data_IF_857956046667
#
_entry.id   IF_857956046667
#
_cell.length_a   1.000
_cell.length_b   1.000
_cell.length_c   1.000
_cell.angle_alpha   90.00
_cell.angle_beta   90.00
_cell.angle_gamma   90.00
#
_symmetry.space_group_name_H-M   'P 1'
#
loop_
_entity.id
_entity.type
_entity.pdbx_description
1 polymer ?
#
# COMPACT_ATOMS: atom_id res chain seq x y z
N UNK A 1 -23.84 -19.51 -12.96
CA UNK A 1 -22.04 -19.41 -12.59
C UNK A 1 -21.57 -18.42 -11.99
N UNK A 2 -20.52 -18.49 -11.07
CA UNK A 2 -20.06 -17.61 -10.82
C UNK A 2 -19.01 -17.18 -11.31
N UNK A 3 -18.80 -15.56 -11.32
CA UNK A 3 -17.72 -15.50 -11.84
C UNK A 3 -16.83 -14.82 -11.52
N UNK A 4 -15.33 -15.03 -12.09
CA UNK A 4 -14.19 -14.84 -11.73
C UNK A 4 -14.11 -14.06 -10.72
N UNK A 5 -14.29 -12.70 -11.01
CA UNK A 5 -14.35 -11.72 -10.11
C UNK A 5 -14.59 -12.18 -8.08
N UNK A 6 -16.41 -12.44 -8.75
CA UNK A 6 -16.63 -12.91 -7.50
C UNK A 6 -15.81 -13.51 -6.39
N UNK A 7 -15.05 -14.79 -7.37
CA UNK A 7 -14.12 -15.76 -6.49
C UNK A 7 -13.02 -15.37 -5.67
N UNK A 8 -12.61 -14.05 -6.75
CA UNK A 8 -11.24 -13.57 -6.07
C UNK A 8 -11.35 -13.04 -4.98
N UNK A 9 -12.82 -12.13 -5.13
CA UNK A 9 -13.37 -11.28 -4.03
C UNK A 9 -13.51 -12.02 -2.71
N UNK A 10 -13.92 -13.10 -2.66
CA UNK A 10 -14.06 -13.93 -2.16
C UNK A 10 -13.50 -14.30 -1.04
N UNK A 11 -12.00 -14.64 -1.92
CA UNK A 11 -10.46 -15.03 -1.17
C UNK A 11 -9.86 -14.06 -1.16
N UNK A 12 -9.97 -13.20 -0.64
CA UNK A 12 -8.92 -11.92 -0.05
C UNK A 12 -8.67 -11.91 1.05
N UNK A 13 -7.78 -11.70 1.52
CA UNK A 13 -7.50 -12.08 3.19
C UNK A 13 -7.69 -10.87 3.75
N UNK A 14 -7.86 -10.80 5.06
CA UNK A 14 -8.42 -10.05 6.59
C UNK A 14 -7.24 -9.16 6.65
N UNK A 15 -5.94 -9.66 5.97
CA UNK A 15 -4.77 -9.13 6.18
C UNK A 15 -4.61 -7.86 4.76
N UNK A 16 -3.93 -6.79 5.20
CA UNK A 16 -3.48 -5.81 4.47
C UNK A 16 -2.16 -5.88 4.21
N UNK A 17 -1.85 -5.03 3.52
CA UNK A 17 -0.26 -4.54 3.33
C UNK A 17 -0.04 -3.65 2.55
N UNK A 18 0.75 -2.82 2.93
CA UNK A 18 1.39 -1.44 2.16
C UNK A 18 2.83 -1.29 2.11
N UNK A 19 3.37 -0.14 1.43
CA UNK A 19 4.80 -0.20 1.19
C UNK A 19 4.87 1.74 1.93
N UNK A 20 5.66 1.40 2.44
CA UNK A 20 5.97 2.88 3.24
C UNK A 20 7.42 3.39 2.35
N UNK A 21 7.04 3.93 1.11
CA UNK A 21 8.21 4.81 0.07
C UNK A 21 8.72 5.79 1.07
N UNK A 22 10.05 6.04 1.41
CA UNK A 22 10.88 7.56 2.09
C UNK A 22 11.89 7.95 1.18
N UNK A 23 11.82 8.77 0.95
CA UNK A 23 12.66 9.94 0.55
C UNK A 23 13.48 10.93 1.61
N UNK A 24 14.93 10.66 1.76
CA UNK A 24 15.19 11.61 2.87
C UNK A 24 14.46 11.18 4.55
N UNK A 25 13.51 12.17 4.80
CA UNK A 25 13.03 12.01 5.91
C UNK A 25 11.44 12.23 5.71
N UNK A 26 10.96 11.88 4.55
CA UNK A 26 9.54 12.22 3.65
C UNK A 26 9.17 10.90 3.48
N UNK A 27 7.72 10.58 3.59
CA UNK A 27 7.11 9.38 2.95
C UNK A 27 6.00 9.78 2.34
N UNK A 28 6.35 8.27 1.09
CA UNK A 28 4.89 8.90 0.48
C UNK A 28 3.37 8.68 0.83
N UNK A 29 2.57 9.61 1.08
CA UNK A 29 1.39 9.32 1.38
C UNK A 29 0.08 9.27 0.60
N UNK A 30 -1.26 8.75 0.68
CA UNK A 30 -2.55 8.95 -0.29
C UNK A 30 -3.14 9.41 0.79
N UNK A 31 -4.19 10.18 0.15
CA UNK A 31 -5.34 10.56 0.78
C UNK A 31 -6.99 9.98 0.36
N UNK A 32 -7.71 8.83 1.04
CA UNK A 32 -8.45 8.70 0.48
C UNK A 32 -9.83 9.48 0.41
N UNK A 33 -10.76 8.93 -0.10
CA UNK A 33 -12.55 9.44 -0.50
C UNK A 33 -13.02 9.92 0.37
N UNK A 34 -12.32 9.79 1.95
CA UNK A 34 -12.67 9.76 3.27
C UNK A 34 -11.91 11.45 3.91
N UNK A 35 -11.18 11.64 3.27
CA UNK A 35 -9.86 12.70 3.82
C UNK A 35 -9.01 11.94 4.63
N UNK A 36 -8.64 10.69 5.05
CA UNK A 36 -7.83 10.11 5.76
C UNK A 36 -6.35 9.81 5.22
N UNK A 37 -5.48 10.28 5.57
CA UNK A 37 -4.05 9.82 4.72
C UNK A 37 -3.69 8.62 5.76
N UNK A 38 -2.67 8.30 4.23
CA UNK A 38 -2.33 6.74 4.72
C UNK A 38 -0.88 6.72 3.34
N UNK A 39 -0.55 5.30 3.63
CA UNK A 39 0.40 5.24 3.06
C UNK A 39 -0.53 3.96 1.97
N UNK A 40 0.11 3.81 0.89
CA UNK A 40 -0.27 3.20 -0.38
C UNK A 40 -0.41 1.74 0.59
N UNK A 41 -2.16 0.68 0.59
CA UNK A 41 -1.78 -0.71 1.13
C UNK A 41 -3.41 -0.70 0.42
N UNK A 42 -3.52 -1.74 0.89
CA UNK A 42 -4.77 -2.98 0.50
C UNK A 42 -4.29 -4.45 0.89
N UNK A 43 -5.98 -5.03 0.53
CA UNK A 43 -6.01 -6.24 1.00
C UNK A 43 -5.62 -7.27 0.05
N UNK A 44 -4.55 -8.46 1.07
CA UNK A 44 -3.58 -8.91 0.42
C UNK A 44 -4.85 -10.48 -0.36
N UNK A 45 -4.45 -10.44 -1.45
CA UNK A 45 -5.10 -12.15 -2.55
C UNK A 45 -4.44 -12.86 -1.68
N UNK A 46 -5.45 -13.82 -1.83
CA UNK A 46 -5.08 -15.35 -0.89
C UNK A 46 -3.71 -16.28 -1.42
N UNK A 47 -3.07 -15.90 -2.82
CA UNK A 47 -2.44 -16.34 -3.69
C UNK A 47 -0.87 -15.64 -2.96
N UNK A 48 -1.03 -14.31 -2.61
CA UNK A 48 -0.17 -13.46 -2.79
C UNK A 48 0.70 -13.80 -1.70
N UNK A 49 2.18 -13.38 -1.56
CA UNK A 49 2.86 -13.03 -0.07
C UNK A 49 2.01 -11.85 0.73
N UNK A 50 2.60 -11.74 1.48
CA UNK A 50 2.67 -10.07 2.54
C UNK A 50 2.88 -8.87 1.30
N UNK A 51 4.54 -9.58 1.04
CA UNK A 51 5.30 -8.43 0.42
C UNK A 51 4.45 -7.90 -1.17
N UNK A 52 4.41 -9.24 -2.13
CA UNK A 52 3.92 -9.39 -3.41
C UNK A 52 2.27 -8.28 -3.24
N UNK A 53 1.83 -8.79 -2.48
CA UNK A 53 0.24 -7.62 -2.23
C UNK A 53 0.72 -6.15 -1.98
N UNK A 54 1.73 -6.32 -1.25
CA UNK A 54 1.98 -4.67 -1.00
C UNK A 54 2.70 -3.82 -2.54
N UNK A 55 3.66 -4.78 -3.02
CA UNK A 55 4.08 -3.93 -3.97
C UNK A 55 2.52 -3.87 -4.93
N UNK A 56 2.10 -4.79 -5.39
CA UNK A 56 0.70 -4.60 -6.31
C UNK A 56 -0.24 -3.43 -5.55
N UNK A 57 -0.51 -3.37 -4.73
CA UNK A 57 -0.99 -2.11 -4.20
C UNK A 57 -0.30 -1.36 -4.10
N UNK A 58 0.54 -0.76 -4.26
CA UNK A 58 1.53 0.17 -4.18
C UNK A 58 1.37 0.65 -5.81
N UNK A 59 1.69 -0.39 -6.58
CA UNK A 59 1.74 0.02 -8.01
C UNK A 59 0.06 0.83 -8.47
N UNK A 60 -0.57 -0.35 -8.52
CA UNK A 60 -2.14 0.19 -8.30
C UNK A 60 -2.89 1.58 -7.69
N UNK A 61 -1.82 2.28 -6.98
CA UNK A 61 -2.30 3.47 -5.85
C UNK A 61 -1.93 4.54 -6.86
N UNK A 62 -0.39 4.44 -7.23
CA UNK A 62 0.49 5.60 -7.29
C UNK A 62 0.79 5.31 -8.98
N UNK A 63 0.70 4.30 -9.52
CA UNK A 63 0.97 3.85 -11.00
C UNK A 63 2.95 4.12 -10.66
N UNK A 64 3.46 3.63 -9.23
CA UNK A 64 4.89 3.81 -9.31
C UNK A 64 4.93 2.52 -9.62
N UNK A 65 6.31 1.71 -10.53
CA UNK A 65 6.27 0.53 -10.41
C UNK A 65 8.29 0.18 -9.59
N UNK A 66 8.25 -0.54 -8.17
CA UNK A 66 9.41 -0.30 -7.72
C UNK A 66 10.17 -1.29 -7.50
N UNK A 67 11.27 -0.95 -8.39
CA UNK A 67 12.48 -2.06 -8.35
C UNK A 67 13.43 -2.00 -6.92
N UNK A 68 13.25 -1.28 -6.29
CA UNK A 68 13.90 -1.51 -4.83
C UNK A 68 13.98 -2.25 -3.74
N UNK A 69 14.37 -2.75 -3.28
CA UNK A 69 14.72 -3.86 -2.43
C UNK A 69 14.28 -3.36 -1.24
N UNK A 70 12.91 -4.60 -0.72
CA UNK A 70 12.77 -4.10 0.45
C UNK A 70 13.65 -4.11 1.69
N UNK A 71 13.78 -2.93 2.75
CA UNK A 71 15.35 -2.73 3.54
C UNK A 71 14.57 -3.18 5.02
N UNK A 72 12.90 -3.16 5.37
CA UNK A 72 12.73 -3.51 6.40
C UNK A 72 10.89 -4.18 6.57
N UNK A 73 10.54 -4.75 7.69
CA UNK A 73 9.10 -5.01 7.35
C UNK A 73 8.68 -4.95 8.77
N UNK A 74 7.58 -4.74 8.84
CA UNK A 74 6.65 -4.39 10.45
C UNK A 74 5.39 -4.99 9.79
N UNK A 75 4.75 -5.59 11.22
CA UNK A 75 3.39 -6.18 11.34
C UNK A 75 2.77 -5.83 12.80
N UNK A 76 1.49 -6.03 12.34
CA UNK A 76 0.55 -5.16 13.34
C UNK A 76 -0.46 -5.91 13.39
N UNK A 77 -1.40 -6.02 14.52
CA UNK A 77 -2.71 -6.52 14.51
C UNK A 77 -3.67 -5.20 14.37
N UNK A 78 -4.24 -5.87 12.97
CA UNK A 78 -5.65 -4.69 13.25
C UNK A 78 -6.89 -5.02 13.98
N UNK A 79 -7.85 -4.00 14.51
CA UNK A 79 -8.73 -4.10 15.40
C UNK A 79 -9.67 -5.18 15.61
N UNK A 80 -10.14 -5.72 13.87
CA UNK A 80 -11.30 -6.21 13.09
C UNK A 80 -10.43 -7.63 13.21
N UNK A 81 -9.57 -7.93 13.59
CA UNK A 81 -8.51 -8.98 13.10
C UNK A 81 -7.80 -9.20 11.82
N UNK A 82 -7.07 -10.11 11.35
CA UNK A 82 -5.87 -9.47 10.40
C UNK A 82 -4.67 -9.05 10.58
N UNK A 83 -3.93 -9.06 10.08
CA UNK A 83 -2.10 -8.12 10.16
C UNK A 83 -2.34 -7.24 9.05
N UNK A 84 -1.76 -6.00 9.82
CA UNK A 84 -1.32 -5.08 8.70
C UNK A 84 0.47 -5.12 8.73
N UNK A 85 0.43 -5.49 7.24
CA UNK A 85 1.96 -5.66 7.08
C UNK A 85 2.73 -4.32 6.55
N UNK A 86 3.52 -3.87 6.99
CA UNK A 86 4.13 -2.38 6.58
C UNK A 86 5.48 -2.88 5.58
N UNK A 87 6.25 -2.59 4.83
CA UNK A 87 7.27 -2.51 4.09
C UNK A 87 7.90 -1.42 3.56
N UNK A 88 9.00 -1.38 4.39
CA UNK A 88 9.68 0.07 4.02
C UNK A 88 10.82 0.02 2.97
N UNK A 89 10.87 1.03 1.86
CA UNK A 89 11.49 0.77 0.63
C UNK A 89 12.26 1.90 0.70
N UNK A 90 13.36 2.47 0.74
CA UNK A 90 13.92 3.79 0.67
C UNK A 90 14.25 4.29 -0.79
N UNK A 91 13.56 5.36 -1.18
CA UNK A 91 13.93 5.59 -2.62
C UNK A 91 15.27 7.07 -2.54
N UNK A 92 15.44 7.05 -3.73
CA UNK A 92 16.58 8.04 -4.22
C UNK A 92 15.96 9.94 -4.39
N UNK A 93 14.55 9.61 -4.98
CA UNK A 93 14.02 11.25 -5.22
C UNK A 93 12.36 10.41 -4.98
N UNK A 94 11.93 11.79 -5.31
CA UNK A 94 10.52 12.02 -5.06
C UNK A 94 9.97 11.43 -6.32
N UNK A 95 8.97 10.37 -6.62
CA UNK A 95 8.35 9.88 -7.81
C UNK A 95 7.27 10.05 -8.00
N UNK A 96 6.79 11.32 -8.74
CA UNK A 96 5.08 11.62 -9.16
C UNK A 96 4.70 10.43 -9.34
N UNK A 97 3.36 10.22 -8.54
CA UNK A 97 2.04 9.59 -8.40
C UNK A 97 1.38 9.87 -9.15
N UNK A 98 0.29 9.02 -9.78
CA UNK A 98 -0.63 9.31 -10.46
C UNK A 98 -1.58 8.13 -9.56
N UNK A 99 -2.33 9.03 -8.95
CA UNK A 99 -3.75 8.36 -7.79
C UNK A 99 -4.86 8.32 -9.04
N UNK A 100 -6.21 7.22 -8.92
CA UNK A 100 -6.98 7.40 -9.75
C UNK A 100 -7.99 7.59 -8.60
N UNK A 101 -9.05 7.03 -9.34
CA UNK A 101 -10.25 7.57 -8.56
C UNK A 101 -10.56 7.55 -6.58
N UNK A 102 -9.81 6.35 -6.36
CA UNK A 102 -9.86 5.78 -5.28
C UNK A 102 -9.34 6.67 -3.79
N UNK A 103 -8.22 7.77 -4.15
CA UNK A 103 -7.78 8.67 -4.09
C UNK A 103 -7.97 10.16 -4.61
N UNK A 104 -7.96 11.05 -3.44
CA UNK A 104 -8.16 12.43 -3.54
C UNK A 104 -6.91 13.03 -3.86
N UNK A 105 -5.51 12.96 -3.45
CA UNK A 105 -4.83 13.89 -3.11
C UNK A 105 -3.52 12.81 -2.49
N UNK A 106 -2.25 12.85 -2.92
CA UNK A 106 -1.30 12.29 -2.57
C UNK A 106 0.18 13.28 -2.24
N UNK A 107 1.18 13.12 -1.73
CA UNK A 107 2.36 13.70 -1.33
C UNK A 107 3.42 13.16 -0.30
N UNK A 108 4.44 13.71 -0.42
CA UNK A 108 5.30 13.12 0.72
C UNK A 108 5.37 13.82 2.46
N UNK A 109 5.37 13.19 2.69
CA UNK A 109 5.23 14.29 4.10
C UNK A 109 6.24 13.41 5.37
N UNK A 110 7.01 14.50 6.27
CA UNK A 110 7.45 14.23 7.37
C UNK A 110 7.01 13.77 8.59
N UNK A 111 7.00 13.01 9.27
CA UNK A 111 6.64 12.58 10.48
C UNK A 111 6.43 13.73 11.67
N UNK A 112 7.15 14.79 11.45
CA UNK A 112 7.54 15.95 12.28
C UNK A 112 5.98 17.11 11.92
N UNK A 113 5.45 16.37 10.71
CA UNK A 113 4.30 17.34 10.81
C UNK A 113 3.28 17.52 11.06
#
# INVERSE_FOLDING_TARGET
MIKLKQIIESKDSKDVAGIAYIVDTKMLCVQDTDGEWGIPKGHIHINETPEEGALREFTEETQIILNKQIEFSHKAKKKNGGDYHVFMCKGDKEITAHIGHEHIDWGYYSSNN
#
